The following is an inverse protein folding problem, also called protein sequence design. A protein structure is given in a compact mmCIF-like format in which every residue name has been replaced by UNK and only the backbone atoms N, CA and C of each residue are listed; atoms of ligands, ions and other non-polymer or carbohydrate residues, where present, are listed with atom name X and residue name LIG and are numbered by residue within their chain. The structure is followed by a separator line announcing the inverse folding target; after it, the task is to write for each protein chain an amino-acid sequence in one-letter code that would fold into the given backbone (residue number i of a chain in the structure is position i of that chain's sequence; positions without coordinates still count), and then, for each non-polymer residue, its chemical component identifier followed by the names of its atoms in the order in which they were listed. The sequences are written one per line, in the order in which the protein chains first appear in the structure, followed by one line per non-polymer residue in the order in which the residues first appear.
data_IF_066703153789
#
_entry.id   IF_066703153789
#
_cell.length_a   1.000
_cell.length_b   1.000
_cell.length_c   1.000
_cell.angle_alpha   90.00
_cell.angle_beta   90.00
_cell.angle_gamma   90.00
#
_symmetry.space_group_name_H-M   'P 1'
#
loop_
_entity.id
_entity.type
_entity.pdbx_description
1 polymer ?
#
# COMPACT_ATOMS: atom_id res chain seq x y z
N UNK A 1 18.86 -16.85 24.49
CA UNK A 1 17.45 -16.28 23.30
C UNK A 1 17.57 -15.01 23.74
N UNK A 2 18.05 -14.27 22.71
CA UNK A 2 17.81 -13.27 22.08
C UNK A 2 16.17 -12.97 21.72
N UNK A 3 15.70 -12.28 22.37
CA UNK A 3 14.29 -11.52 21.72
C UNK A 3 14.57 -11.05 20.39
N UNK A 4 14.17 -11.40 19.44
CA UNK A 4 13.78 -10.87 18.20
C UNK A 4 12.33 -9.85 18.55
N UNK A 5 12.68 -8.97 18.89
CA UNK A 5 11.52 -7.95 19.46
C UNK A 5 11.19 -7.64 17.53
N UNK A 6 9.90 -8.68 16.69
CA UNK A 6 9.20 -8.02 15.64
C UNK A 6 9.23 -6.26 15.56
N UNK A 7 9.51 -5.57 14.95
CA UNK A 7 9.21 -4.49 14.85
C UNK A 7 7.46 -4.35 14.63
N UNK A 8 7.13 -3.95 15.55
CA UNK A 8 5.53 -3.53 15.60
C UNK A 8 5.43 -2.59 14.74
N UNK A 9 4.25 -3.83 13.74
CA UNK A 9 3.43 -4.02 12.03
C UNK A 9 4.00 -1.97 11.13
N UNK A 10 3.61 -0.94 12.80
CA UNK A 10 3.56 0.44 12.00
C UNK A 10 5.05 1.01 11.35
N UNK A 11 6.64 0.59 12.28
CA UNK A 11 7.57 0.53 11.70
C UNK A 11 8.32 -0.22 10.43
N UNK A 12 7.68 -1.38 10.00
CA UNK A 12 8.17 -2.12 9.10
C UNK A 12 8.23 -1.33 7.54
N UNK A 13 9.63 -0.81 6.97
CA UNK A 13 9.10 0.38 5.94
C UNK A 13 8.81 -0.26 4.67
N UNK A 14 8.64 -1.32 4.48
CA UNK A 14 7.76 -2.06 3.26
C UNK A 14 6.43 -2.60 3.39
N UNK A 15 5.68 -2.26 4.47
CA UNK A 15 4.85 -2.76 5.06
C UNK A 15 3.52 -1.69 3.93
N UNK A 16 4.07 -0.57 3.62
CA UNK A 16 3.19 0.12 2.66
C UNK A 16 2.88 -0.22 1.04
N UNK A 17 4.16 -0.47 0.64
CA UNK A 17 4.49 -1.47 -0.46
C UNK A 17 4.34 -2.37 -0.95
N UNK A 18 4.11 -3.29 0.09
CA UNK A 18 3.38 -4.50 0.35
C UNK A 18 1.60 -4.40 0.22
N UNK A 19 1.15 -3.11 1.12
CA UNK A 19 0.18 -3.21 0.83
C UNK A 19 -0.59 -2.77 -0.57
N UNK A 20 0.00 -1.77 -0.69
CA UNK A 20 0.03 -1.29 -2.21
C UNK A 20 -0.07 -2.66 -3.13
N UNK A 21 1.00 -3.24 -3.39
CA UNK A 21 1.11 -4.40 -3.99
C UNK A 21 -0.16 -5.43 -4.16
N UNK A 22 -0.47 -5.71 -2.46
CA UNK A 22 -1.63 -6.58 -2.43
C UNK A 22 -3.19 -6.02 -3.08
N UNK A 23 -3.60 -4.34 -2.87
CA UNK A 23 -4.39 -3.60 -3.29
C UNK A 23 -4.50 -3.96 -5.11
N UNK A 24 -3.51 -3.84 -5.30
CA UNK A 24 -3.35 -3.92 -6.74
C UNK A 24 -3.67 -5.18 -7.37
N UNK A 25 -3.46 -6.55 -6.81
CA UNK A 25 -3.45 -7.58 -6.87
C UNK A 25 -5.44 -7.80 -7.11
N UNK A 26 -5.57 -7.14 -5.89
CA UNK A 26 -7.01 -7.06 -5.52
C UNK A 26 -8.17 -6.63 -6.80
N UNK A 27 -7.32 -5.38 -7.15
CA UNK A 27 -8.40 -4.75 -8.59
C UNK A 27 -8.03 -5.41 -9.29
N UNK A 28 -7.59 -6.12 -9.85
CA UNK A 28 -6.86 -7.22 -10.93
C UNK A 28 -8.16 -8.33 -10.93
N UNK A 29 -8.18 -9.19 -9.95
CA UNK A 29 -8.83 -9.85 -9.33
C UNK A 29 -10.67 -9.63 -9.91
N UNK A 30 -10.85 -8.44 -8.85
CA UNK A 30 -12.08 -7.89 -9.11
C UNK A 30 -12.57 -7.57 -11.21
N UNK A 31 -11.24 -7.05 -11.91
CA UNK A 31 -11.53 -6.74 -12.93
C UNK A 31 -11.86 -8.27 -13.92
N UNK A 32 -10.96 -9.02 -13.83
CA UNK A 32 -11.19 -10.42 -14.04
C UNK A 32 -12.79 -11.11 -14.06
N UNK A 33 -13.33 -10.67 -12.73
CA UNK A 33 -14.41 -11.02 -12.03
C UNK A 33 -15.33 -10.72 -13.01
N UNK A 34 -15.65 -8.95 -12.88
CA UNK A 34 -16.04 -7.98 -13.69
C UNK A 34 -16.31 -8.48 -15.18
N UNK A 35 -15.35 -8.99 -15.82
CA UNK A 35 -15.41 -9.21 -17.36
C UNK A 35 -15.88 -10.49 -17.62
N UNK A 36 -16.26 -11.21 -16.38
CA UNK A 36 -16.73 -12.55 -16.65
C UNK A 36 -18.56 -12.37 -16.33
N UNK A 37 -18.59 -12.03 -15.42
CA UNK A 37 -19.94 -11.56 -15.15
C UNK A 37 -20.06 -10.17 -14.10
N UNK A 38 -20.82 -8.98 -15.58
CA UNK A 38 -20.91 -8.08 -15.04
C UNK A 38 -21.30 -7.49 -13.57
N UNK A 39 -21.15 -7.41 -12.62
CA UNK A 39 -22.40 -6.89 -11.55
C UNK A 39 -21.66 -5.13 -11.15
N UNK A 40 -23.18 -4.81 -10.46
CA UNK A 40 -22.73 -3.24 -9.80
C UNK A 40 -21.90 -3.62 -8.83
N UNK A 41 -21.85 -4.37 -7.88
CA UNK A 41 -21.34 -4.43 -6.75
C UNK A 41 -19.92 -5.08 -6.40
N UNK A 42 -19.69 -5.00 -7.74
CA UNK A 42 -18.26 -5.69 -7.81
C UNK A 42 -17.03 -4.56 -8.67
N UNK A 43 -17.98 -3.46 -9.55
CA UNK A 43 -17.31 -1.86 -9.77
C UNK A 43 -17.27 -1.25 -8.37
N UNK A 44 -18.23 -0.87 -7.22
CA UNK A 44 -18.25 -0.47 -6.01
C UNK A 44 -17.23 -0.95 -4.91
N UNK A 45 -16.95 -2.46 -5.37
CA UNK A 45 -15.78 -2.88 -4.89
C UNK A 45 -14.42 -2.46 -5.27
N UNK A 46 -14.15 -2.15 -6.70
CA UNK A 46 -12.86 -1.39 -7.32
C UNK A 46 -12.62 -0.36 -6.93
N UNK A 47 -13.81 0.34 -6.74
CA UNK A 47 -13.94 1.82 -6.43
C UNK A 47 -13.22 2.31 -4.90
N UNK A 48 -14.09 1.43 -3.98
CA UNK A 48 -13.82 0.88 -2.63
C UNK A 48 -11.68 0.95 -2.56
N UNK A 49 -11.30 -0.21 -3.30
CA UNK A 49 -9.63 -0.67 -3.37
C UNK A 49 -9.47 0.83 -3.91
N UNK A 50 -9.65 1.43 -5.29
CA UNK A 50 -9.18 2.41 -5.49
C UNK A 50 -8.39 3.93 -4.46
N UNK A 51 -9.97 4.08 -3.68
CA UNK A 51 -9.48 4.65 -2.53
C UNK A 51 -8.98 4.46 -1.98
N UNK A 52 -8.80 3.23 -1.03
CA UNK A 52 -7.65 2.82 -0.42
C UNK A 52 -6.29 2.82 -1.37
N UNK A 53 -6.33 2.88 -1.98
CA UNK A 53 -4.52 3.22 -2.51
C UNK A 53 -4.50 4.45 -3.21
N UNK A 54 -5.59 4.98 -2.86
CA UNK A 54 -5.28 6.72 -2.60
C UNK A 54 -4.63 7.23 -1.27
N UNK A 55 -5.13 6.45 -0.26
CA UNK A 55 -4.64 6.98 1.02
C UNK A 55 -3.27 6.44 0.66
N UNK A 56 -2.89 4.96 0.40
CA UNK A 56 -1.49 4.74 0.24
C UNK A 56 -0.16 5.18 -0.30
N UNK A 57 -1.00 5.47 -1.30
CA UNK A 57 -0.36 6.96 -2.67
C UNK A 57 0.48 7.84 -1.31
N UNK A 58 -0.47 8.79 -0.69
CA UNK A 58 -0.47 9.81 0.61
C UNK A 58 0.74 9.69 1.45
N UNK A 59 0.39 7.84 2.08
CA UNK A 59 1.72 7.68 2.62
C UNK A 59 3.19 7.43 2.37
N UNK A 60 2.84 7.22 0.59
CA UNK A 60 3.88 6.65 -0.09
C UNK A 60 5.08 7.95 0.08
N UNK A 61 4.29 9.01 -0.76
CA UNK A 61 4.77 10.56 -0.80
C UNK A 61 5.47 10.49 0.94
N UNK A 62 4.66 10.59 1.96
CA UNK A 62 4.98 10.88 2.98
C UNK A 62 6.64 10.61 3.74
N UNK A 63 6.75 9.06 3.36
CA UNK A 63 7.69 8.06 3.72
C UNK A 63 8.74 8.59 2.73
N UNK A 64 8.52 8.63 1.37
CA UNK A 64 9.60 9.68 0.48
C UNK A 64 10.36 10.77 1.09
N UNK A 65 9.74 11.35 1.21
CA UNK A 65 9.87 13.09 1.66
C UNK A 65 10.99 12.89 3.64
N UNK A 66 10.42 12.06 4.36
CA UNK A 66 11.39 11.59 5.11
C UNK A 66 12.68 11.00 4.98
N UNK A 67 12.63 9.87 3.64
CA UNK A 67 14.21 9.15 3.69
C UNK A 67 14.57 10.23 2.85
N UNK A 68 14.36 11.10 2.23
CA UNK A 68 15.35 12.09 1.49
C UNK A 68 15.77 13.07 2.54
N UNK A 69 15.29 13.92 3.42
CA UNK A 69 15.39 14.64 4.50
C UNK A 69 16.58 13.71 5.26
N UNK A 70 16.43 12.50 5.23
CA UNK A 70 17.46 11.50 6.07
C UNK A 70 18.68 11.51 5.32
N UNK A 71 18.81 11.39 4.36
CA UNK A 71 19.89 11.54 3.16
C UNK A 71 20.24 13.10 3.47
N UNK A 72 19.65 13.56 3.09
CA UNK A 72 20.22 15.31 3.30
C UNK A 72 21.09 15.51 4.42
N UNK A 73 20.05 14.96 5.51
CA UNK A 73 20.97 15.41 6.98
C UNK A 73 22.24 14.22 7.26
N UNK A 74 22.75 13.31 6.58
CA UNK A 74 23.51 12.50 6.42
C UNK A 74 25.11 12.59 5.55
N UNK A 75 24.39 13.75 4.48
CA UNK A 75 25.59 14.47 3.94
C UNK A 75 26.26 15.58 4.79
N UNK A 76 26.05 16.12 5.37
CA UNK A 76 26.27 17.71 6.50
C UNK A 76 27.03 17.14 7.46
#
# INVERSE_FOLDING_TARGET
MHGYSLPTREQDPVHVVRTIGRLAQMVMELRDEYVQDPKPATLDQIERRLDELTVLREQLRQRRERQNAMLEAADE
#
